data_IF_644613921201
#
_entry.id   IF_644613921201
#
_cell.length_a   1.000
_cell.length_b   1.000
_cell.length_c   1.000
_cell.angle_alpha   90.00
_cell.angle_beta   90.00
_cell.angle_gamma   90.00
#
_symmetry.space_group_name_H-M   'P 1'
#
loop_
_entity.id
_entity.type
_entity.pdbx_description
1 polymer ?
#
# COMPACT_ATOMS: atom_id res chain seq x y z
N UNK A 1 -17.37 -65.85 -64.51
CA UNK A 1 -16.72 -64.83 -64.54
C UNK A 1 -16.63 -63.91 -63.37
N UNK A 2 -15.35 -64.38 -62.48
CA UNK A 2 -15.63 -63.90 -60.67
C UNK A 2 -14.48 -62.68 -61.32
N UNK A 3 -15.20 -61.78 -60.58
CA UNK A 3 -14.48 -60.19 -60.73
C UNK A 3 -13.80 -60.00 -58.88
N UNK A 4 -12.57 -60.68 -58.64
CA UNK A 4 -12.19 -60.00 -57.49
C UNK A 4 -11.63 -58.82 -57.11
N UNK A 5 -12.11 -58.21 -56.06
CA UNK A 5 -11.78 -56.75 -56.18
C UNK A 5 -10.35 -56.63 -55.73
N UNK A 6 -9.52 -55.61 -56.20
CA UNK A 6 -8.17 -55.13 -55.80
C UNK A 6 -8.44 -54.35 -54.58
N UNK A 7 -8.48 -55.13 -53.34
CA UNK A 7 -8.51 -53.93 -52.50
C UNK A 7 -7.05 -53.93 -51.78
N UNK A 8 -6.55 -52.80 -52.12
CA UNK A 8 -5.01 -52.66 -52.36
C UNK A 8 -4.67 -52.21 -50.69
N UNK A 9 -3.90 -52.47 -50.52
CA UNK A 9 -3.05 -52.19 -48.89
C UNK A 9 -2.52 -50.58 -48.80
N UNK A 10 -2.29 -50.58 -49.87
CA UNK A 10 -1.77 -48.62 -50.27
C UNK A 10 -2.71 -47.93 -50.00
N UNK A 11 -4.00 -48.16 -49.87
CA UNK A 11 -5.22 -47.24 -49.78
C UNK A 11 -5.32 -47.01 -48.28
N UNK A 12 -5.15 -47.94 -47.12
CA UNK A 12 -4.97 -48.31 -45.90
C UNK A 12 -4.11 -47.13 -45.49
N UNK A 13 -2.89 -47.02 -46.24
CA UNK A 13 -1.25 -46.66 -45.03
C UNK A 13 -1.55 -45.56 -45.61
N UNK A 14 -2.28 -44.90 -46.81
CA UNK A 14 -2.14 -43.17 -46.87
C UNK A 14 -3.48 -42.73 -46.13
N UNK A 15 -4.71 -43.64 -45.46
CA UNK A 15 -5.69 -43.32 -44.68
C UNK A 15 -5.17 -42.95 -43.57
N UNK A 16 -4.33 -44.05 -42.99
CA UNK A 16 -3.66 -43.97 -41.75
C UNK A 16 -2.74 -43.01 -41.57
N UNK A 17 -1.65 -42.50 -42.55
CA UNK A 17 -0.35 -41.53 -42.62
C UNK A 17 -1.11 -40.33 -42.58
N UNK A 18 -2.57 -39.76 -43.24
CA UNK A 18 -3.14 -38.58 -43.11
C UNK A 18 -3.80 -38.32 -41.73
N UNK A 19 -4.26 -39.58 -41.21
CA UNK A 19 -5.03 -39.16 -39.49
C UNK A 19 -4.03 -39.52 -38.41
N UNK A 20 -3.06 -39.78 -38.79
CA UNK A 20 -1.78 -39.83 -37.99
C UNK A 20 -1.61 -38.32 -37.87
N UNK A 21 -0.83 -37.63 -38.83
CA UNK A 21 -0.97 -36.19 -39.35
C UNK A 21 -1.54 -35.53 -38.71
N UNK A 22 -2.88 -35.63 -39.18
CA UNK A 22 -4.06 -34.85 -38.45
C UNK A 22 -4.05 -34.76 -36.90
N UNK A 23 -3.82 -36.06 -36.27
CA UNK A 23 -4.06 -36.18 -34.93
C UNK A 23 -2.93 -35.33 -34.16
N UNK A 24 -1.81 -34.93 -34.63
CA UNK A 24 -0.60 -34.52 -34.42
C UNK A 24 -0.47 -32.97 -34.70
N UNK A 25 -1.02 -32.72 -35.98
CA UNK A 25 -1.76 -30.96 -35.79
C UNK A 25 -2.45 -30.74 -34.62
N UNK A 26 -3.46 -31.54 -34.54
CA UNK A 26 -4.62 -31.38 -33.64
C UNK A 26 -4.15 -31.13 -32.17
N UNK A 27 -3.00 -31.79 -31.91
CA UNK A 27 -2.84 -32.05 -30.46
C UNK A 27 -1.57 -30.51 -29.92
N UNK A 28 -1.04 -30.22 -31.35
CA UNK A 28 -0.02 -28.90 -30.82
C UNK A 28 -1.21 -27.78 -31.03
N UNK A 29 -2.02 -27.67 -31.47
CA UNK A 29 -3.29 -26.58 -31.58
C UNK A 29 -3.55 -26.77 -30.44
N UNK A 30 -3.81 -27.68 -29.59
CA UNK A 30 -4.59 -27.69 -28.12
C UNK A 30 -3.65 -27.13 -26.91
N UNK A 31 -2.42 -27.64 -27.28
CA UNK A 31 -1.07 -26.78 -26.44
C UNK A 31 -0.77 -25.84 -26.57
N UNK A 32 -1.20 -24.96 -27.89
CA UNK A 32 -0.98 -23.95 -27.70
C UNK A 32 -1.95 -22.66 -27.40
N UNK A 33 -2.94 -23.03 -27.08
CA UNK A 33 -4.04 -22.89 -26.34
C UNK A 33 -4.39 -22.73 -25.15
N UNK A 34 -3.74 -23.68 -24.24
CA UNK A 34 -3.59 -24.13 -23.46
C UNK A 34 -2.50 -22.78 -21.94
N UNK A 35 -1.86 -22.30 -23.14
CA UNK A 35 -0.31 -21.08 -22.39
C UNK A 35 -1.47 -19.94 -22.71
N UNK A 36 -1.92 -19.63 -23.94
CA UNK A 36 -2.18 -18.00 -24.12
C UNK A 36 -3.76 -17.68 -23.13
N UNK A 37 -4.13 -18.32 -22.53
CA UNK A 37 -5.06 -18.48 -21.59
C UNK A 37 -3.90 -17.83 -19.58
N UNK A 38 -3.16 -18.19 -19.75
CA UNK A 38 -2.72 -18.09 -18.37
C UNK A 38 -1.44 -17.25 -18.62
N UNK A 39 -0.93 -16.27 -20.26
CA UNK A 39 -0.25 -15.11 -20.41
C UNK A 39 -1.15 -13.94 -19.86
N UNK A 40 -2.59 -13.67 -20.09
CA UNK A 40 -3.36 -12.57 -19.76
C UNK A 40 -3.71 -12.53 -18.60
N UNK A 41 -3.55 -13.74 -17.58
CA UNK A 41 -4.01 -13.63 -16.38
C UNK A 41 -3.27 -12.95 -15.42
N UNK A 42 -1.68 -13.58 -15.85
CA UNK A 42 -0.68 -13.58 -14.89
C UNK A 42 -0.26 -12.01 -15.05
N UNK A 43 -0.51 -11.82 -16.78
CA UNK A 43 -0.32 -9.85 -17.10
C UNK A 43 -1.36 -9.19 -16.27
N UNK A 44 -2.17 -9.39 -15.85
CA UNK A 44 -3.76 -8.95 -15.09
C UNK A 44 -3.35 -8.67 -13.75
N UNK A 45 -2.65 -9.92 -13.06
CA UNK A 45 -2.60 -10.25 -11.88
C UNK A 45 -0.65 -8.83 -11.59
N UNK A 46 0.08 -8.76 -12.15
CA UNK A 46 1.25 -7.71 -12.51
C UNK A 46 0.39 -6.50 -12.43
N UNK A 47 -0.66 -6.34 -13.06
CA UNK A 47 -1.33 -4.52 -12.97
C UNK A 47 -1.59 -4.39 -11.66
N UNK A 48 -2.27 -5.18 -10.49
CA UNK A 48 -2.48 -5.16 -9.32
C UNK A 48 -1.46 -4.75 -7.83
N UNK A 49 -0.22 -5.11 -8.46
CA UNK A 49 1.37 -4.68 -7.66
C UNK A 49 1.25 -3.49 -7.33
N UNK A 50 1.24 -1.86 -8.23
CA UNK A 50 1.32 -0.86 -8.01
C UNK A 50 -0.07 -0.02 -7.07
N UNK A 51 0.00 -0.53 -6.15
CA UNK A 51 -0.62 0.51 -4.93
C UNK A 51 -0.70 0.46 -3.86
N UNK A 52 0.75 0.36 -3.29
CA UNK A 52 0.90 0.43 -1.75
C UNK A 52 1.41 1.43 -1.90
N UNK A 53 0.72 2.63 -1.68
CA UNK A 53 0.86 3.83 -0.94
C UNK A 53 2.32 4.06 -0.06
N UNK A 54 3.21 4.45 -0.44
CA UNK A 54 4.50 4.47 0.15
C UNK A 54 4.54 5.10 2.22
N UNK A 55 4.81 4.27 3.01
CA UNK A 55 4.25 4.88 4.19
C UNK A 55 5.36 5.78 4.12
N UNK A 56 5.33 6.95 4.89
CA UNK A 56 6.39 8.04 4.59
C UNK A 56 6.79 7.57 6.19
N UNK A 57 8.28 7.61 6.03
CA UNK A 57 9.01 7.04 7.43
C UNK A 57 9.04 8.09 8.48
N UNK A 58 8.62 8.99 8.42
CA UNK A 58 8.27 10.56 8.73
C UNK A 58 7.39 11.09 9.75
N UNK A 59 6.31 9.93 9.94
CA UNK A 59 4.77 9.68 10.94
C UNK A 59 5.61 9.44 12.17
N UNK A 60 6.13 10.14 12.64
CA UNK A 60 6.40 10.21 13.92
C UNK A 60 6.26 11.59 14.63
N UNK A 61 5.81 11.15 16.55
CA UNK A 61 4.96 12.22 17.21
C UNK A 61 6.32 13.26 17.42
N UNK A 62 7.58 13.05 17.30
CA UNK A 62 8.32 14.04 17.88
C UNK A 62 8.59 14.73 16.00
N UNK A 63 8.33 14.55 14.76
CA UNK A 63 8.61 15.04 13.35
C UNK A 63 7.42 16.14 13.65
N UNK A 64 5.89 16.19 14.12
CA UNK A 64 4.77 16.61 14.19
C UNK A 64 5.38 17.74 14.91
N UNK A 65 5.81 17.40 16.00
CA UNK A 65 6.06 18.34 17.35
C UNK A 65 6.58 19.24 16.46
N UNK A 66 8.09 19.20 15.70
CA UNK A 66 9.17 20.04 14.94
C UNK A 66 8.21 20.93 13.89
N UNK A 67 7.23 20.30 13.22
CA UNK A 67 6.61 20.99 12.64
C UNK A 67 5.41 22.16 13.02
N UNK A 68 5.10 21.37 14.21
CA UNK A 68 4.54 22.69 14.63
C UNK A 68 5.00 23.57 15.35
N UNK A 69 6.47 23.90 15.59
CA UNK A 69 7.48 24.53 16.52
C UNK A 69 7.60 25.43 14.99
N UNK A 70 7.99 24.83 14.05
CA UNK A 70 8.04 25.85 12.78
C UNK A 70 6.82 26.83 12.41
N UNK A 71 5.83 25.95 12.58
CA UNK A 71 4.52 27.03 12.30
C UNK A 71 4.74 27.76 13.63
N UNK A 72 4.72 27.54 15.00
CA UNK A 72 4.75 28.42 16.04
C UNK A 72 5.48 29.91 15.43
N UNK A 73 6.80 28.96 15.02
CA UNK A 73 7.71 30.64 14.52
C UNK A 73 7.40 31.31 13.48
N UNK A 74 6.62 30.70 12.76
CA UNK A 74 6.05 31.55 11.40
C UNK A 74 4.83 32.34 11.98
N UNK A 75 4.73 32.48 13.12
CA UNK A 75 2.53 32.50 13.42
C UNK A 75 2.03 31.95 13.08
N UNK A 76 1.58 31.36 12.44
CA UNK A 76 0.79 30.31 11.76
C UNK A 76 0.25 29.22 12.85
N UNK A 77 -0.16 29.58 14.16
CA UNK A 77 -0.94 29.15 15.43
C UNK A 77 -1.73 27.62 14.75
N UNK A 78 -2.64 28.34 13.60
CA UNK A 78 -3.46 27.65 12.80
C UNK A 78 -3.39 26.23 12.36
N UNK A 79 -2.25 26.43 11.91
CA UNK A 79 -0.93 25.44 11.37
C UNK A 79 -0.67 24.34 12.28
N UNK A 80 0.20 25.41 13.70
CA UNK A 80 1.02 24.67 14.65
C UNK A 80 -0.25 23.13 15.13
N UNK A 81 -1.33 24.35 15.62
CA UNK A 81 -2.59 23.15 16.10
C UNK A 81 -2.82 22.00 15.40
N UNK A 82 -2.93 21.90 13.96
CA UNK A 82 -2.69 20.60 13.03
C UNK A 82 -1.71 19.54 13.13
N UNK A 83 -0.44 20.38 13.09
CA UNK A 83 0.69 19.48 13.77
C UNK A 83 1.00 19.12 15.40
N UNK A 84 0.70 19.52 16.13
CA UNK A 84 0.89 19.30 17.42
C UNK A 84 -0.49 18.23 17.77
N UNK A 85 -1.70 18.56 16.91
CA UNK A 85 -2.75 17.63 16.67
C UNK A 85 -2.08 16.64 16.28
N UNK A 86 -1.68 16.28 15.57
CA UNK A 86 -1.20 14.76 14.63
C UNK A 86 -0.43 14.48 15.67
N UNK A 87 0.95 15.24 16.72
CA UNK A 87 1.66 14.45 17.34
C UNK A 87 0.80 14.05 18.22
N UNK A 88 -0.08 13.90 19.44
CA UNK A 88 -0.49 13.60 20.21
C UNK A 88 -1.54 12.38 19.49
N UNK A 89 -2.09 12.32 18.44
CA UNK A 89 -2.75 11.32 18.21
C UNK A 89 -1.65 10.43 17.61
N UNK A 90 -0.43 10.49 17.23
CA UNK A 90 0.52 8.97 17.10
C UNK A 90 0.49 8.82 18.68
N UNK A 91 1.24 9.62 19.25
CA UNK A 91 1.10 9.18 20.50
C UNK A 91 0.69 9.92 21.73
N UNK A 92 -0.42 9.45 22.20
CA UNK A 92 -0.88 9.96 23.83
C UNK A 92 -0.19 9.95 24.93
N UNK A 93 0.95 9.88 24.88
CA UNK A 93 2.26 9.65 25.89
C UNK A 93 2.70 10.94 26.03
N UNK A 94 3.29 11.36 24.49
CA UNK A 94 4.43 12.24 24.29
C UNK A 94 3.82 13.85 24.20
N UNK A 95 4.40 14.06 26.21
CA UNK A 95 3.95 15.11 26.57
C UNK A 95 3.85 16.58 25.74
N UNK A 96 5.09 16.75 25.25
CA UNK A 96 5.58 17.87 24.22
C UNK A 96 4.47 18.14 23.56
N UNK A 97 4.05 17.13 23.04
CA UNK A 97 2.61 17.65 22.02
C UNK A 97 1.50 18.42 22.33
N UNK A 98 1.33 18.34 23.63
CA UNK A 98 -0.11 19.09 24.48
C UNK A 98 0.28 20.15 25.02
N UNK A 99 1.83 20.06 25.17
CA UNK A 99 2.48 21.00 25.42
C UNK A 99 2.02 22.34 24.21
N UNK A 100 2.37 21.90 23.24
CA UNK A 100 2.44 22.72 21.42
C UNK A 100 1.21 22.86 21.83
N UNK A 101 0.05 21.76 22.19
CA UNK A 101 -1.15 22.49 21.88
C UNK A 101 -1.95 23.84 22.93
N UNK A 102 -0.91 23.44 23.79
CA UNK A 102 -0.91 24.86 24.81
C UNK A 102 -0.95 25.78 24.32
N UNK A 103 0.45 25.72 23.95
CA UNK A 103 1.28 27.20 23.59
C UNK A 103 0.63 28.01 22.13
N UNK A 104 0.02 26.72 21.36
CA UNK A 104 -1.00 27.01 20.08
C UNK A 104 -1.93 28.27 20.65
N UNK A 105 -2.78 27.35 21.49
CA UNK A 105 -4.07 28.19 22.06
C UNK A 105 -4.07 29.39 22.66
N UNK A 106 -2.35 29.86 23.84
CA UNK A 106 -2.24 30.69 23.98
C UNK A 106 -2.24 31.93 23.38
N UNK A 107 -1.33 31.30 21.98
CA UNK A 107 -1.21 32.35 21.07
C UNK A 107 -2.16 32.96 20.57
N UNK A 108 -3.57 32.25 20.16
CA UNK A 108 -4.91 32.50 19.67
C UNK A 108 -5.97 32.48 20.39
N UNK A 109 -5.23 33.34 21.60
CA UNK A 109 -6.17 33.94 23.02
C UNK A 109 -7.25 33.24 23.48
N UNK A 110 -6.97 31.73 23.08
CA UNK A 110 -7.64 30.67 24.34
C UNK A 110 -6.89 29.58 25.44
N UNK A 111 -6.98 31.11 26.05
CA UNK A 111 -6.51 30.84 27.81
C UNK A 111 -7.24 29.62 28.51
N UNK A 112 -8.14 29.30 28.73
CA UNK A 112 -9.24 28.70 28.95
C UNK A 112 -8.33 27.09 28.45
N UNK A 113 -8.39 26.81 27.37
CA UNK A 113 -7.86 25.67 26.42
C UNK A 113 -6.24 25.47 26.71
N UNK A 114 -5.63 26.31 26.49
CA UNK A 114 -3.85 26.74 27.06
C UNK A 114 -3.70 26.08 27.91
N UNK A 115 -4.61 26.70 29.41
CA UNK A 115 -4.69 25.78 30.74
C UNK A 115 -4.83 24.43 30.74
N UNK A 116 -5.28 23.80 30.27
CA UNK A 116 -6.15 22.27 30.00
C UNK A 116 -4.99 21.75 29.43
N UNK A 117 -4.33 22.24 28.35
CA UNK A 117 -3.57 21.30 27.80
C UNK A 117 -2.25 21.52 28.26
N UNK A 118 -2.15 22.60 28.87
CA UNK A 118 -0.74 22.71 29.84
C UNK A 118 -0.77 22.04 31.40
N UNK A 119 -1.73 22.01 31.80
CA UNK A 119 -2.53 20.47 32.85
C UNK A 119 -2.15 18.93 32.09
N UNK A 120 -2.36 18.76 30.86
CA UNK A 120 -2.11 17.30 30.41
C UNK A 120 -1.12 17.12 29.81
N UNK A 121 -0.18 18.48 29.79
CA UNK A 121 1.28 18.19 29.30
C UNK A 121 1.98 17.56 30.70
N UNK A 122 2.06 18.78 31.91
CA UNK A 122 2.12 18.32 33.20
C UNK A 122 2.04 17.29 33.90
N UNK A 123 0.87 16.45 33.75
CA UNK A 123 0.60 14.96 33.78
C UNK A 123 1.36 13.87 32.80
N UNK A 124 1.24 14.15 31.69
CA UNK A 124 2.44 12.93 30.65
C UNK A 124 3.38 12.94 31.08
N UNK A 125 4.33 14.35 31.23
CA UNK A 125 5.75 14.67 31.59
C UNK A 125 6.11 13.83 32.80
N UNK A 126 5.29 13.78 33.47
CA UNK A 126 5.66 12.62 34.70
C UNK A 126 5.12 11.19 34.09
N UNK A 127 4.95 11.01 33.13
CA UNK A 127 4.93 9.73 33.22
C UNK A 127 5.74 9.13 31.91
N UNK A 128 6.02 9.85 31.24
CA UNK A 128 7.36 10.03 29.84
C UNK A 128 9.03 10.68 30.31
N UNK A 129 9.58 10.14 30.69
CA UNK A 129 10.97 10.99 30.65
C UNK A 129 11.76 11.24 29.24
N UNK A 130 11.55 10.01 28.62
CA UNK A 130 11.65 10.59 26.64
C UNK A 130 10.99 11.80 26.27
N UNK A 131 10.03 12.19 26.49
CA UNK A 131 9.76 13.55 26.12
C UNK A 131 10.65 14.73 26.67
N UNK A 132 10.82 14.72 28.06
CA UNK A 132 12.04 15.55 28.53
C UNK A 132 13.45 15.67 27.71
N UNK A 133 13.62 14.75 27.20
CA UNK A 133 15.37 14.78 26.60
C UNK A 133 15.40 15.83 24.82
N UNK A 134 13.78 15.91 24.53
CA UNK A 134 13.59 16.76 23.32
C UNK A 134 13.38 18.04 23.71
N UNK A 135 13.73 18.54 24.77
CA UNK A 135 13.54 20.29 25.43
C UNK A 135 14.77 20.49 25.45
#
# INVERSE_FOLDING_TARGET
>A
MQIKPVHSRHFYLILFQGIFSANKLFKEFIMLNKHRIFYPIFALFLLVACATKPESDMDTPEYHYKAGMRSIENGDFQQALKSFQRSVDLDKKFALGYGGLGLSHANLGNNKLAKDYASKCASRGKKDPGALSLS
#
